data_IF_498799763304
#
_entry.id   IF_498799763304
#
_cell.length_a   1.000
_cell.length_b   1.000
_cell.length_c   1.000
_cell.angle_alpha   90.00
_cell.angle_beta   90.00
_cell.angle_gamma   90.00
#
_symmetry.space_group_name_H-M   'P 1'
#
loop_
_entity.id
_entity.type
_entity.pdbx_description
1 polymer ?
#
# COMPACT_ATOMS: atom_id res chain seq x y z
N UNK A 1 -6.59 3.00 31.29
CA UNK A 1 -5.23 2.73 30.98
C UNK A 1 -5.07 3.78 29.54
N UNK A 2 -4.35 4.61 29.15
CA UNK A 2 -4.21 4.82 28.11
C UNK A 2 -3.34 4.39 27.24
N UNK A 3 -3.92 3.30 26.18
CA UNK A 3 -3.21 2.62 25.45
C UNK A 3 -2.89 3.54 24.43
N UNK A 4 -1.91 3.89 24.43
CA UNK A 4 -1.01 4.46 23.05
C UNK A 4 -1.27 3.73 21.99
N UNK A 5 -2.24 3.91 21.13
CA UNK A 5 -2.53 3.56 19.63
C UNK A 5 -1.51 4.26 18.73
N UNK A 6 -0.18 3.51 18.41
CA UNK A 6 1.17 3.81 17.29
C UNK A 6 0.66 4.63 16.34
N UNK A 7 1.23 5.71 15.74
CA UNK A 7 0.89 6.07 14.46
C UNK A 7 1.58 5.72 13.65
N UNK A 8 2.23 4.53 14.01
CA UNK A 8 2.48 4.19 12.87
C UNK A 8 2.82 2.34 12.79
N UNK A 9 3.12 1.31 12.25
CA UNK A 9 3.05 -0.20 12.15
C UNK A 9 3.65 -0.79 10.64
N UNK A 10 5.16 -1.05 10.79
CA UNK A 10 5.94 -1.71 10.17
C UNK A 10 5.95 -3.35 10.37
N UNK A 11 5.84 -3.99 9.05
CA UNK A 11 6.39 -5.45 9.04
C UNK A 11 7.22 -5.39 7.37
N UNK A 12 8.16 -6.63 7.79
CA UNK A 12 9.17 -7.42 7.11
C UNK A 12 8.26 -8.71 6.31
N UNK A 13 8.37 -9.30 5.33
CA UNK A 13 7.32 -10.11 5.24
C UNK A 13 7.82 -10.77 3.69
N UNK A 14 8.28 -12.12 3.38
CA UNK A 14 7.91 -13.01 2.35
C UNK A 14 6.69 -13.25 1.76
N UNK A 15 6.04 -12.66 1.00
CA UNK A 15 4.50 -12.75 0.62
C UNK A 15 4.43 -13.78 -0.19
N UNK A 16 3.79 -14.74 0.65
CA UNK A 16 3.32 -15.97 0.07
C UNK A 16 1.30 -16.07 -0.32
N UNK A 17 1.20 -16.96 -0.58
CA UNK A 17 -0.42 -17.29 -0.65
C UNK A 17 -1.38 -16.52 0.36
N UNK A 18 -1.11 -16.61 1.36
CA UNK A 18 -1.94 -16.17 2.37
C UNK A 18 -1.38 -14.87 2.95
N UNK A 19 -0.49 -14.63 2.45
CA UNK A 19 -0.18 -12.48 2.72
C UNK A 19 -1.09 -11.55 2.81
N UNK A 20 -1.83 -11.63 1.77
CA UNK A 20 -2.75 -10.64 1.19
C UNK A 20 -3.61 -10.63 2.12
N UNK A 21 -4.33 -12.26 2.48
CA UNK A 21 -5.50 -11.79 4.07
C UNK A 21 -4.95 -11.48 5.12
N UNK A 22 -3.95 -11.84 5.72
CA UNK A 22 -3.28 -11.82 6.73
C UNK A 22 -3.37 -9.85 6.80
N UNK A 23 -2.71 -9.48 5.80
CA UNK A 23 -1.93 -8.25 6.00
C UNK A 23 -3.31 -7.11 5.76
N UNK A 24 -4.25 -7.27 5.26
CA UNK A 24 -6.09 -6.77 4.94
C UNK A 24 -6.47 -6.89 6.62
N UNK A 25 -6.26 -7.74 6.94
CA UNK A 25 -6.81 -7.64 8.86
C UNK A 25 -6.21 -7.19 9.59
N UNK A 26 -4.61 -6.65 9.31
CA UNK A 26 -3.90 -5.85 10.36
C UNK A 26 -4.33 -4.49 9.52
N UNK A 27 -4.21 -4.48 8.61
CA UNK A 27 -4.91 -2.94 7.76
C UNK A 27 -6.26 -1.88 8.53
N UNK A 28 -6.95 -3.35 8.76
CA UNK A 28 -8.07 -3.18 9.14
C UNK A 28 -8.34 -2.90 10.71
N UNK A 29 -7.30 -3.87 11.57
CA UNK A 29 -7.42 -3.62 12.67
C UNK A 29 -7.00 -1.86 13.35
N UNK A 30 -5.77 -1.47 12.01
CA UNK A 30 -5.25 0.06 12.67
C UNK A 30 -6.14 0.80 12.15
N UNK A 31 -6.71 0.96 11.04
CA UNK A 31 -7.76 1.67 10.81
C UNK A 31 -9.15 2.24 11.57
N UNK A 32 -9.49 0.98 11.96
CA UNK A 32 -10.44 1.24 13.55
C UNK A 32 -9.94 1.38 14.49
N UNK A 33 -8.58 1.01 14.86
CA UNK A 33 -7.85 2.04 16.27
C UNK A 33 -7.80 3.40 16.13
N UNK A 34 -7.39 3.68 14.38
CA UNK A 34 -7.12 5.29 14.32
C UNK A 34 -8.46 5.76 13.60
N UNK A 35 -9.39 5.03 13.63
CA UNK A 35 -11.25 5.42 14.03
C UNK A 35 -11.21 6.68 12.04
N UNK A 36 -10.50 5.54 11.89
CA UNK A 36 -10.70 5.93 9.81
C UNK A 36 -11.47 4.45 9.42
N UNK A 37 -12.78 3.71 9.85
CA UNK A 37 -12.83 2.29 9.29
C UNK A 37 -13.17 2.46 7.73
N UNK A 38 -13.81 3.72 7.51
CA UNK A 38 -14.07 4.12 6.10
C UNK A 38 -13.22 3.84 4.90
N UNK A 39 -11.98 4.00 5.29
CA UNK A 39 -10.97 4.04 4.33
C UNK A 39 -10.27 2.27 3.94
N UNK A 40 -11.03 1.43 4.88
CA UNK A 40 -10.51 -0.20 4.96
C UNK A 40 -10.57 -0.57 3.64
N UNK A 41 -11.85 -0.42 2.57
CA UNK A 41 -11.94 -1.14 1.60
C UNK A 41 -11.18 -0.40 0.71
N UNK A 42 -10.62 0.73 0.74
CA UNK A 42 -9.76 1.22 -0.38
C UNK A 42 -8.21 0.71 -0.36
N UNK A 43 -8.49 1.26 0.93
CA UNK A 43 -6.34 0.95 1.88
C UNK A 43 -6.22 -0.87 1.58
N UNK A 44 -7.27 -1.79 2.17
CA UNK A 44 -7.03 -3.15 1.95
C UNK A 44 -6.96 -3.33 0.24
N UNK A 45 -7.67 -2.67 -0.57
CA UNK A 45 -7.52 -3.15 -2.12
C UNK A 45 -6.30 -2.22 -2.59
N UNK A 46 -6.11 -1.19 -2.55
CA UNK A 46 -4.01 -0.86 -2.67
C UNK A 46 -3.56 -1.55 -2.18
N UNK A 47 -3.16 -1.93 -0.84
CA UNK A 47 -2.29 -3.10 -0.63
C UNK A 47 -1.72 -4.23 -0.87
N UNK A 48 -3.49 -4.76 -1.43
CA UNK A 48 -3.23 -6.35 -1.98
C UNK A 48 -2.85 -5.81 -3.41
N UNK A 49 -2.55 -5.11 -4.00
CA UNK A 49 -2.28 -4.62 -5.03
C UNK A 49 -0.50 -4.33 -5.09
N UNK A 50 -0.06 -3.26 -4.32
CA UNK A 50 1.49 -3.53 -4.15
C UNK A 50 1.98 -5.03 -3.77
N UNK A 51 1.43 -5.91 -3.00
CA UNK A 51 1.88 -7.31 -2.48
C UNK A 51 1.22 -7.94 -3.73
N UNK A 52 0.58 -7.80 -4.77
CA UNK A 52 0.74 -8.33 -6.36
C UNK A 52 1.62 -8.21 -7.03
N UNK A 53 1.74 -7.03 -6.98
CA UNK A 53 3.32 -6.35 -7.36
C UNK A 53 4.80 -6.67 -7.30
N UNK A 54 5.07 -6.91 -5.29
CA UNK A 54 6.21 -7.86 -5.01
C UNK A 54 5.92 -9.23 -5.62
N UNK A 55 4.88 -10.14 -5.73
CA UNK A 55 5.10 -11.34 -6.08
C UNK A 55 5.67 -11.55 -7.36
N UNK A 56 5.01 -10.57 -8.27
CA UNK A 56 5.40 -10.95 -9.38
C UNK A 56 6.12 -10.47 -9.82
N UNK A 57 7.00 -9.66 -9.46
CA UNK A 57 8.35 -8.34 -10.01
C UNK A 57 9.65 -8.00 -9.23
N UNK A 58 9.01 -8.93 -7.61
CA UNK A 58 10.57 -8.98 -6.69
C UNK A 58 10.60 -11.02 -6.92
N UNK A 59 12.30 -11.34 -7.20
CA UNK A 59 12.37 -12.89 -7.07
C UNK A 59 12.01 -13.28 -6.16
N UNK A 60 12.45 -12.81 -4.92
CA UNK A 60 12.49 -13.63 -3.38
C UNK A 60 11.42 -12.99 -2.96
N UNK A 61 10.66 -12.39 -3.45
CA UNK A 61 9.44 -11.98 -2.92
C UNK A 61 9.30 -10.69 -1.31
N UNK A 62 10.27 -10.61 -1.22
CA UNK A 62 10.46 -10.30 -0.02
C UNK A 62 10.01 -8.52 -0.11
N UNK A 63 9.49 -8.25 1.17
CA UNK A 63 9.11 -6.45 1.26
C UNK A 63 9.17 -5.97 2.35
N UNK A 64 9.08 -5.00 3.00
CA UNK A 64 8.22 -4.60 4.12
C UNK A 64 7.33 -3.31 3.71
N UNK A 65 6.00 -3.62 4.63
CA UNK A 65 4.99 -2.72 4.60
C UNK A 65 5.25 -1.65 5.64
N UNK A 66 4.63 -0.60 5.37
CA UNK A 66 4.40 0.46 6.49
C UNK A 66 3.00 0.96 6.30
N UNK A 67 2.57 0.77 7.58
CA UNK A 67 1.00 1.91 7.81
C UNK A 67 1.73 3.04 8.46
N UNK A 68 1.01 4.82 7.81
CA UNK A 68 1.42 5.53 8.48
C UNK A 68 0.22 6.23 8.32
N UNK A 69 -0.10 6.28 9.97
CA UNK A 69 -1.47 7.81 10.41
C UNK A 69 -1.07 9.05 10.20
N UNK A 70 -1.90 9.39 9.05
CA UNK A 70 -1.89 10.98 8.79
C UNK A 70 -3.01 11.58 9.39
N UNK A 71 -2.14 13.33 10.03
CA UNK A 71 -3.50 14.18 10.20
C UNK A 71 -5.09 13.89 9.57
N UNK A 72 -5.71 13.60 8.62
CA UNK A 72 -6.37 13.19 7.92
C UNK A 72 -6.12 11.78 6.92
N UNK A 73 -6.25 10.88 7.10
CA UNK A 73 -5.82 9.74 6.59
C UNK A 73 -4.76 8.77 6.80
N UNK A 74 -4.86 7.99 6.11
CA UNK A 74 -3.65 7.25 5.81
C UNK A 74 -2.61 6.73 4.78
N UNK A 75 -1.34 6.49 4.75
CA UNK A 75 0.04 6.65 3.85
C UNK A 75 0.27 4.85 4.17
N UNK A 76 0.37 4.16 3.06
CA UNK A 76 0.98 3.18 2.68
C UNK A 76 1.84 2.92 2.06
N UNK A 77 2.80 2.34 2.59
CA UNK A 77 4.17 1.74 1.73
C UNK A 77 4.66 0.48 1.64
N UNK A 78 5.12 -0.16 0.74
CA UNK A 78 5.40 -1.07 0.61
C UNK A 78 6.90 -0.92 -0.22
N UNK A 79 7.55 -1.42 0.41
CA UNK A 79 9.29 -1.08 0.17
C UNK A 79 9.91 -2.89 -0.25
N UNK A 80 10.25 -2.82 -1.75
CA UNK A 80 11.27 -3.99 -1.99
C UNK A 80 12.59 -3.66 -2.71
N UNK A 81 13.01 -4.92 -2.92
CA UNK A 81 14.84 -5.08 -3.47
C UNK A 81 14.96 -4.68 -4.96
N UNK A 82 13.72 -4.31 -5.55
CA UNK A 82 13.60 -4.61 -6.93
C UNK A 82 13.49 -3.07 -7.59
N UNK A 83 14.76 -2.56 -8.16
CA UNK A 83 15.19 -1.39 -9.03
C UNK A 83 13.70 -1.38 -9.92
N UNK A 84 12.85 -2.70 -10.44
CA UNK A 84 11.88 -2.56 -11.45
C UNK A 84 10.68 -1.35 -10.93
N UNK A 85 10.68 -0.66 -11.76
CA UNK A 85 9.86 0.17 -11.48
C UNK A 85 8.22 -0.42 -11.95
N UNK A 86 7.22 -0.08 -11.64
CA UNK A 86 5.83 -0.19 -12.21
C UNK A 86 5.54 0.04 -12.92
N UNK A 87 5.36 -0.52 -14.15
CA UNK A 87 5.39 -0.12 -16.10
C UNK A 87 3.90 0.94 -15.66
N UNK A 88 3.98 1.75 -16.36
CA UNK A 88 2.90 2.87 -16.04
C UNK A 88 2.07 2.74 -17.51
N UNK A 89 0.57 2.64 -17.11
CA UNK A 89 -0.40 2.10 -17.63
C UNK A 89 -0.35 2.40 -19.20
N UNK A 90 0.57 3.56 -19.68
CA UNK A 90 0.59 4.37 -20.97
C UNK A 90 0.90 3.07 -21.64
N UNK A 91 1.89 2.34 -21.54
CA UNK A 91 2.87 1.12 -22.09
C UNK A 91 2.22 -0.13 -21.59
N UNK A 92 0.85 -0.81 -21.12
CA UNK A 92 0.29 -1.92 -20.98
C UNK A 92 -0.99 -2.17 -21.66
N UNK A 93 -1.03 -3.09 -22.28
CA UNK A 93 -1.96 -3.70 -23.30
C UNK A 93 -3.35 -3.72 -21.99
N UNK A 94 -4.24 -3.38 -22.13
CA UNK A 94 -4.93 -3.02 -20.70
C UNK A 94 -5.84 -4.76 -20.87
N UNK A 95 -5.27 -5.93 -21.33
CA UNK A 95 -5.19 -7.00 -20.93
C UNK A 95 -4.32 -7.55 -20.39
N UNK A 96 -3.27 -6.71 -20.48
CA UNK A 96 -2.22 -7.13 -19.20
C UNK A 96 -1.83 -6.89 -17.65
N UNK A 97 -2.28 -8.17 -17.05
CA UNK A 97 -2.48 -7.98 -15.79
C UNK A 97 -1.56 -7.10 -14.91
N UNK A 98 -0.18 -6.48 -15.36
CA UNK A 98 0.30 -5.96 -14.47
C UNK A 98 0.15 -4.38 -14.73
N UNK A 99 -1.05 -3.76 -15.68
CA UNK A 99 -1.41 -2.51 -16.20
C UNK A 99 -2.69 -1.98 -14.95
N UNK A 100 -3.04 -3.22 -13.78
CA UNK A 100 -4.21 -3.07 -13.87
C UNK A 100 -4.25 -2.12 -12.11
N UNK A 101 -2.87 -2.74 -11.58
CA UNK A 101 -2.78 -2.56 -10.54
C UNK A 101 -2.27 -0.85 -10.13
N UNK A 102 -1.77 -0.18 -10.93
CA UNK A 102 -1.70 0.95 -11.04
C UNK A 102 -2.65 1.88 -11.18
N UNK A 103 -3.08 1.58 -12.35
CA UNK A 103 -4.92 1.94 -12.62
C UNK A 103 -5.60 2.24 -11.43
N UNK A 104 -5.65 1.45 -10.69
CA UNK A 104 -6.52 0.76 -9.61
C UNK A 104 -6.29 1.80 -8.36
N UNK A 105 -4.61 2.06 -8.32
CA UNK A 105 -4.33 2.94 -7.18
C UNK A 105 -4.90 4.94 -7.75
N UNK A 106 -4.66 4.71 -9.37
CA UNK A 106 -4.75 6.35 -9.90
C UNK A 106 -6.70 6.40 -9.39
N UNK A 107 -7.29 5.38 -9.42
CA UNK A 107 -8.92 5.54 -9.41
C UNK A 107 -8.81 5.63 -7.92
N UNK A 108 -8.39 4.95 -6.75
CA UNK A 108 -8.98 4.97 -5.93
C UNK A 108 -8.07 5.54 -4.48
N UNK A 109 -6.86 6.06 -4.70
CA UNK A 109 -6.12 6.53 -3.86
C UNK A 109 -5.83 8.14 -4.18
N UNK A 110 -6.11 9.48 -3.31
CA UNK A 110 -5.98 10.59 -3.53
C UNK A 110 -4.67 11.17 -3.62
N UNK A 111 -3.50 10.06 -3.54
CA UNK A 111 -2.35 10.33 -3.75
C UNK A 111 -1.24 9.22 -4.12
N UNK A 112 -0.32 8.71 -4.88
CA UNK A 112 0.37 7.70 -5.04
C UNK A 112 1.45 7.50 -5.55
N UNK A 113 2.68 6.63 -5.64
CA UNK A 113 4.08 7.22 -6.13
C UNK A 113 4.84 6.42 -5.98
N UNK A 114 6.17 6.40 -6.76
CA UNK A 114 7.09 5.57 -6.51
C UNK A 114 8.79 6.58 -6.30
N UNK A 115 9.39 5.82 -4.99
CA UNK A 115 10.72 6.40 -4.62
C UNK A 115 11.50 5.55 -5.10
N UNK A 116 13.02 5.63 -5.35
CA UNK A 116 14.12 5.24 -5.91
C UNK A 116 15.17 5.31 -4.52
N UNK A 117 15.92 3.98 -4.33
CA UNK A 117 16.50 4.27 -2.97
C UNK A 117 17.73 4.06 -3.76
N UNK A 118 18.98 4.79 -3.18
CA UNK A 118 20.35 5.41 -3.41
C UNK A 118 21.00 4.15 -2.88
N UNK A 119 21.40 2.45 -3.75
CA UNK A 119 21.90 1.39 -3.41
C UNK A 119 20.46 -0.06 -3.54
N UNK A 120 19.81 0.40 -4.51
CA UNK A 120 18.51 -0.37 -4.59
C UNK A 120 17.56 -0.68 -4.26
N UNK A 121 16.45 -0.86 -5.07
CA UNK A 121 15.15 -1.33 -4.74
C UNK A 121 14.47 0.06 -4.28
N UNK A 122 13.29 -0.02 -4.48
CA UNK A 122 12.03 0.76 -4.52
C UNK A 122 11.12 0.77 -3.29
N UNK A 123 10.58 1.98 -3.17
CA UNK A 123 8.86 2.19 -2.51
C UNK A 123 8.10 2.26 -3.08
N UNK A 124 6.99 1.93 -3.15
CA UNK A 124 5.86 2.28 -3.78
C UNK A 124 4.76 2.34 -2.59
N UNK A 125 4.17 3.43 -2.97
CA UNK A 125 3.44 4.13 -1.87
C UNK A 125 1.94 4.64 -2.41
N UNK A 126 0.99 4.97 -1.63
CA UNK A 126 -0.69 5.71 -1.65
C UNK A 126 -0.93 6.14 -0.55
N UNK A 127 -1.71 6.93 -0.25
CA UNK A 127 -2.45 7.70 0.42
C UNK A 127 -3.87 8.18 0.52
N UNK A 128 -4.50 7.57 1.25
CA UNK A 128 -6.39 7.53 1.27
C UNK A 128 -6.52 8.64 2.33
N UNK A 129 -7.18 9.80 1.84
CA UNK A 129 -8.00 10.65 2.71
C UNK A 129 -9.39 10.40 3.36
N UNK A 130 -9.33 10.28 4.69
CA UNK A 130 -10.71 10.09 5.21
C UNK A 130 -11.45 10.88 4.84
N UNK A 131 -13.01 10.86 4.19
CA UNK A 131 -13.67 12.03 3.70
C UNK A 131 -14.35 13.27 4.99
N UNK A 132 -14.53 12.64 6.41
CA UNK A 132 -14.71 13.74 7.23
C UNK A 132 -13.84 15.08 7.39
N UNK A 133 -12.76 14.59 6.45
CA UNK A 133 -11.36 15.72 6.88
C UNK A 133 -11.20 16.55 5.10
N UNK A 134 -12.10 16.42 4.46
CA UNK A 134 -12.12 16.93 3.24
C UNK A 134 -12.23 18.03 2.73
N UNK A 135 -12.80 18.77 3.76
CA UNK A 135 -13.40 19.88 4.11
C UNK A 135 -13.32 21.01 5.24
N UNK A 136 -12.36 21.45 5.66
CA UNK A 136 -12.69 22.72 6.47
C UNK A 136 -11.79 23.96 6.41
#
# INVERSE_FOLDING_TARGET
MNEYIPAQYSMRLTVGEHAPRHVRRIVRSFLEEWRMPELSDAVELGVTELLANVVQHVPDRRCALLLLRQPAGVRVEVTDGSDRLPVSPDRLDPEAEGGRGLLLLDAMADKWGVSLWRGGGKTVWFECASPTHRGS
#
